data_IF_465618656100
#
_entry.id   IF_465618656100
#
_cell.length_a   1.000
_cell.length_b   1.000
_cell.length_c   1.000
_cell.angle_alpha   90.00
_cell.angle_beta   90.00
_cell.angle_gamma   90.00
#
_symmetry.space_group_name_H-M   'P 1'
#
loop_
_entity.id
_entity.type
_entity.pdbx_description
1 polymer ?
#
# COMPACT_ATOMS: atom_id res chain seq x y z
N UNK A 1 9.81 -26.97 -10.54
CA UNK A 1 11.09 -25.83 -10.32
C UNK A 1 10.18 -24.24 -10.50
N UNK A 2 9.93 -24.51 -12.27
CA UNK A 2 9.06 -22.94 -12.45
C UNK A 2 8.06 -22.63 -11.50
N UNK A 3 7.15 -23.33 -11.09
CA UNK A 3 5.56 -23.26 -10.38
C UNK A 3 6.27 -22.22 -8.69
N UNK A 4 7.42 -22.73 -8.36
CA UNK A 4 8.03 -22.22 -7.30
C UNK A 4 8.99 -20.58 -7.68
N UNK A 5 9.41 -20.71 -8.68
CA UNK A 5 9.44 -19.36 -9.09
C UNK A 5 8.75 -18.61 -9.69
N UNK A 6 7.58 -18.96 -9.97
CA UNK A 6 6.74 -18.08 -10.17
C UNK A 6 5.58 -17.11 -8.73
N UNK A 7 6.14 -18.34 -8.24
CA UNK A 7 5.61 -18.03 -6.80
C UNK A 7 6.21 -17.14 -5.53
N UNK A 8 7.32 -17.41 -6.12
CA UNK A 8 8.71 -16.49 -5.51
C UNK A 8 8.65 -14.90 -5.92
N UNK A 9 8.28 -14.90 -7.46
CA UNK A 9 8.60 -13.74 -8.05
C UNK A 9 7.13 -12.67 -7.66
N UNK A 10 5.98 -13.29 -7.59
CA UNK A 10 4.45 -13.11 -7.37
C UNK A 10 5.20 -12.23 -5.78
N UNK A 11 5.78 -13.06 -4.34
CA UNK A 11 5.63 -12.36 -3.15
C UNK A 11 6.97 -11.39 -3.48
N UNK A 12 7.48 -11.48 -3.93
CA UNK A 12 8.31 -9.93 -3.85
C UNK A 12 7.80 -9.02 -4.54
N UNK A 13 6.85 -9.13 -6.14
CA UNK A 13 6.28 -7.81 -6.13
C UNK A 13 5.48 -7.61 -5.24
N UNK A 14 4.65 -8.40 -4.71
CA UNK A 14 3.52 -8.17 -3.78
C UNK A 14 4.11 -7.11 -2.83
N UNK A 15 5.18 -7.65 -1.85
CA UNK A 15 6.01 -6.81 -0.74
C UNK A 15 6.49 -5.33 -1.71
N UNK A 16 6.55 -5.19 -2.65
CA UNK A 16 6.74 -3.91 -2.77
C UNK A 16 5.67 -3.14 -3.95
N UNK A 17 4.31 -3.57 -3.68
CA UNK A 17 3.12 -3.32 -4.02
C UNK A 17 2.96 -3.46 -5.37
N UNK A 18 3.30 -3.67 -5.78
CA UNK A 18 3.54 -4.28 -8.19
C UNK A 18 2.22 -5.12 -8.42
N UNK A 19 1.09 -4.87 -7.79
CA UNK A 19 -0.11 -5.95 -7.33
C UNK A 19 -0.63 -6.60 -9.01
N UNK A 20 -0.60 -5.10 -10.12
CA UNK A 20 -0.55 -5.60 -11.62
C UNK A 20 0.06 -6.61 -12.02
N UNK A 21 1.48 -6.21 -11.63
CA UNK A 21 2.84 -7.27 -11.97
C UNK A 21 2.83 -8.44 -11.22
N UNK A 22 2.50 -8.73 -10.02
CA UNK A 22 1.61 -10.41 -9.45
C UNK A 22 0.66 -10.51 -10.33
N UNK A 23 -0.15 -9.70 -10.68
CA UNK A 23 -1.55 -10.37 -11.47
C UNK A 23 -1.32 -11.23 -12.52
N UNK A 24 -0.08 -10.33 -13.49
CA UNK A 24 0.37 -10.89 -14.75
C UNK A 24 1.38 -12.17 -14.62
N UNK A 25 2.04 -12.21 -13.50
CA UNK A 25 3.07 -13.21 -13.22
C UNK A 25 2.21 -14.84 -12.74
N UNK A 26 1.26 -14.18 -11.93
CA UNK A 26 0.48 -15.57 -11.55
C UNK A 26 -0.50 -16.30 -12.59
N UNK A 27 -0.89 -15.24 -13.28
CA UNK A 27 -1.72 -15.53 -14.73
C UNK A 27 -0.66 -16.28 -15.66
N UNK A 28 0.15 -15.89 -15.61
CA UNK A 28 1.71 -16.90 -16.50
C UNK A 28 1.57 -17.78 -16.52
N UNK A 29 1.90 -18.07 -14.77
CA UNK A 29 2.40 -18.89 -13.77
C UNK A 29 1.64 -20.59 -14.34
N UNK A 30 0.36 -19.91 -13.84
CA UNK A 30 -1.38 -20.76 -13.93
C UNK A 30 -1.28 -21.40 -15.65
N UNK A 31 -1.16 -20.43 -16.39
CA UNK A 31 -0.63 -20.49 -17.95
C UNK A 31 0.22 -21.77 -18.49
N UNK A 32 1.54 -22.11 -17.84
CA UNK A 32 2.63 -22.19 -18.29
C UNK A 32 2.65 -23.51 -17.07
N UNK A 33 2.30 -23.77 -15.93
CA UNK A 33 2.76 -24.61 -15.21
C UNK A 33 1.22 -25.27 -14.66
N UNK A 34 0.16 -25.21 -14.83
CA UNK A 34 -1.60 -25.28 -14.50
C UNK A 34 -1.53 -24.91 -13.36
N UNK A 35 -2.65 -25.37 -13.23
CA UNK A 35 -3.46 -24.84 -11.37
C UNK A 35 -2.90 -25.02 -10.83
N UNK A 36 -2.72 -24.08 -10.00
CA UNK A 36 -1.88 -24.38 -8.19
C UNK A 36 -2.95 -23.32 -7.20
N UNK A 37 -2.74 -23.89 -6.50
CA UNK A 37 -3.38 -23.11 -5.50
C UNK A 37 -2.99 -21.90 -4.40
N UNK A 38 -1.51 -21.83 -4.79
CA UNK A 38 -0.55 -20.95 -4.12
C UNK A 38 -0.68 -19.57 -5.15
N UNK A 39 -0.75 -19.93 -6.31
CA UNK A 39 -0.61 -18.98 -7.78
C UNK A 39 -2.21 -18.54 -7.52
N UNK A 40 -3.00 -19.54 -7.35
CA UNK A 40 -4.11 -18.53 -7.30
C UNK A 40 -4.47 -17.66 -6.10
N UNK A 41 -3.81 -17.75 -5.38
CA UNK A 41 -3.46 -17.02 -3.58
C UNK A 41 -3.03 -15.93 -3.84
N UNK A 42 -2.19 -16.05 -4.46
CA UNK A 42 -1.30 -14.44 -4.91
C UNK A 42 -1.99 -13.48 -6.06
N UNK A 43 -2.89 -14.77 -6.63
CA UNK A 43 -3.90 -13.67 -8.03
C UNK A 43 -5.09 -12.89 -7.38
N UNK A 44 -5.61 -13.79 -6.38
CA UNK A 44 -6.92 -13.50 -5.23
C UNK A 44 -6.56 -11.86 -4.38
N UNK A 45 -5.01 -12.22 -3.91
CA UNK A 45 -4.69 -10.82 -3.16
C UNK A 45 -3.97 -9.44 -4.05
N UNK A 46 -3.62 -10.23 -4.82
CA UNK A 46 -3.31 -8.91 -6.02
C UNK A 46 -4.38 -8.44 -6.21
N UNK A 47 -5.60 -8.99 -6.71
CA UNK A 47 -7.25 -8.06 -6.62
C UNK A 47 -7.24 -7.58 -5.80
N UNK A 48 -7.82 -8.65 -4.82
CA UNK A 48 -7.89 -7.40 -3.73
C UNK A 48 -7.05 -6.15 -2.96
N UNK A 49 -5.91 -6.38 -3.34
CA UNK A 49 -5.71 -5.12 -2.97
C UNK A 49 -5.69 -3.84 -3.61
N UNK A 50 -6.14 -3.46 -4.75
CA UNK A 50 -6.55 -2.52 -5.24
C UNK A 50 -7.89 -1.76 -5.22
N UNK A 51 -8.74 -2.87 -4.05
CA UNK A 51 -9.69 -2.38 -3.78
C UNK A 51 -11.04 -1.52 -4.69
N UNK A 52 -11.04 -2.32 -5.88
CA UNK A 52 -11.43 -1.50 -6.60
C UNK A 52 -13.04 -2.75 -6.66
N UNK A 53 -14.40 -2.52 -6.81
CA UNK A 53 -15.52 -3.41 -7.08
C UNK A 53 -15.39 -4.88 -7.92
N UNK A 54 -14.64 -4.53 -9.54
CA UNK A 54 -13.98 -5.17 -10.43
C UNK A 54 -13.35 -6.21 -9.76
N UNK A 55 -12.26 -5.96 -9.49
CA UNK A 55 -11.08 -6.51 -8.56
C UNK A 55 -11.70 -7.45 -7.41
N UNK A 56 -12.55 -6.72 -6.63
CA UNK A 56 -13.10 -8.11 -5.86
C UNK A 56 -13.91 -8.84 -5.81
N UNK A 57 -14.27 -9.05 -7.27
CA UNK A 57 -15.33 -10.39 -8.28
C UNK A 57 -13.80 -11.63 -8.42
N UNK A 58 -12.87 -10.58 -8.65
CA UNK A 58 -11.76 -11.44 -9.77
C UNK A 58 -11.16 -11.98 -8.29
N UNK A 59 -10.88 -11.28 -7.53
CA UNK A 59 -10.08 -12.01 -6.23
C UNK A 59 -10.97 -13.13 -5.90
N UNK A 60 -12.24 -13.08 -5.62
CA UNK A 60 -13.12 -14.12 -5.09
C UNK A 60 -13.21 -15.14 -6.12
N UNK A 61 -13.58 -15.41 -7.22
CA UNK A 61 -12.85 -16.04 -8.18
C UNK A 61 -11.64 -16.73 -8.04
N UNK A 62 -10.66 -15.89 -7.90
CA UNK A 62 -9.13 -16.17 -8.20
C UNK A 62 -9.24 -17.48 -6.59
N UNK A 63 -10.01 -16.96 -5.64
CA UNK A 63 -10.22 -17.91 -4.18
C UNK A 63 -10.71 -18.70 -4.16
N UNK A 64 -11.88 -18.91 -4.71
CA UNK A 64 -12.58 -20.23 -5.00
C UNK A 64 -11.92 -21.63 -5.75
N UNK A 65 -11.33 -20.67 -7.00
CA UNK A 65 -10.63 -21.72 -8.08
C UNK A 65 -9.36 -22.37 -7.10
N UNK A 66 -8.69 -21.69 -6.25
CA UNK A 66 -8.17 -22.09 -5.48
C UNK A 66 -8.48 -23.34 -4.78
N UNK A 67 -9.14 -22.43 -3.81
CA UNK A 67 -10.43 -23.74 -2.82
C UNK A 67 -10.71 -24.97 -3.28
N UNK A 68 -10.99 -24.94 -4.50
CA UNK A 68 -11.68 -26.39 -5.25
C UNK A 68 -10.21 -27.13 -5.25
N UNK A 69 -9.20 -26.83 -5.60
CA UNK A 69 -7.87 -27.80 -5.37
C UNK A 69 -7.22 -27.80 -4.18
N UNK A 70 -7.41 -26.80 -3.37
CA UNK A 70 -7.27 -27.66 -2.31
C UNK A 70 -8.18 -26.81 -0.86
N UNK A 71 -9.18 -27.62 -0.44
CA UNK A 71 -10.29 -26.72 -0.05
C UNK A 71 -10.08 -26.34 1.73
N UNK A 72 -8.63 -27.20 2.18
CA UNK A 72 -8.26 -26.78 3.25
C UNK A 72 -7.02 -25.65 3.48
N UNK A 73 -6.46 -25.21 2.59
CA UNK A 73 -5.42 -24.46 2.29
C UNK A 73 -6.08 -23.36 3.24
N UNK A 74 -5.40 -23.15 4.20
CA UNK A 74 -5.90 -22.15 5.62
C UNK A 74 -4.98 -20.73 5.08
N UNK A 75 -4.21 -20.79 3.92
CA UNK A 75 -3.84 -19.04 3.53
C UNK A 75 -4.86 -18.82 2.84
N UNK A 76 -5.51 -20.02 1.59
CA UNK A 76 -6.57 -19.34 0.70
C UNK A 76 -7.71 -19.21 1.45
N UNK A 77 -8.14 -19.51 3.18
CA UNK A 77 -9.24 -19.46 3.58
C UNK A 77 -9.25 -18.62 4.19
N UNK A 78 -8.03 -17.65 4.73
CA UNK A 78 -7.41 -16.86 5.61
C UNK A 78 -7.99 -15.64 4.52
N UNK A 79 -7.48 -15.71 3.23
CA UNK A 79 -7.48 -14.26 2.42
C UNK A 79 -8.54 -14.37 1.45
N UNK A 80 -9.51 -14.75 1.52
CA UNK A 80 -11.05 -15.21 1.25
C UNK A 80 -11.75 -14.90 2.39
N UNK A 81 -11.65 -14.58 3.05
CA UNK A 81 -12.05 -14.53 5.03
C UNK A 81 -12.03 -13.07 4.56
N UNK A 82 -10.93 -11.76 4.70
CA UNK A 82 -10.74 -11.29 4.88
C UNK A 82 -10.89 -10.08 3.39
N UNK A 83 -11.21 -10.41 2.13
CA UNK A 83 -12.29 -10.14 1.45
C UNK A 83 -13.82 -10.24 1.67
N UNK A 84 -14.03 -10.95 1.86
CA UNK A 84 -15.57 -11.09 2.67
C UNK A 84 -16.11 -10.24 3.65
N UNK A 85 -15.08 -10.37 4.43
CA UNK A 85 -14.83 -9.34 5.77
C UNK A 85 -14.93 -7.55 5.97
N UNK A 86 -14.28 -7.16 4.56
CA UNK A 86 -14.09 -5.89 4.02
C UNK A 86 -14.92 -5.32 3.49
N UNK A 87 -15.93 -6.65 2.68
CA UNK A 87 -17.57 -6.30 1.75
C UNK A 87 -18.33 -5.99 2.71
N UNK A 88 -19.44 -4.87 2.60
CA UNK A 88 -20.28 -4.32 3.06
C UNK A 88 -21.66 -5.65 3.26
N UNK A 89 -21.48 -5.93 4.18
CA UNK A 89 -23.27 -6.73 4.28
C UNK A 89 -24.25 -6.83 4.15
N UNK A 90 -24.65 -5.30 3.45
CA UNK A 90 -26.14 -5.28 3.35
C UNK A 90 -25.84 -5.11 1.69
N UNK A 91 -24.71 -4.66 0.95
CA UNK A 91 -24.77 -4.77 -0.08
C UNK A 91 -23.89 -6.20 -0.97
N UNK A 92 -23.00 -6.88 0.05
CA UNK A 92 -23.46 -8.40 -0.64
C UNK A 92 -23.08 -9.51 0.67
N UNK A 93 -24.83 -9.42 1.08
CA UNK A 93 -24.90 -10.76 1.78
C UNK A 93 -24.47 -12.72 2.11
N UNK A 94 -23.99 -12.55 0.63
CA UNK A 94 -23.60 -13.65 0.32
C UNK A 94 -21.99 -13.78 0.90
N UNK A 95 -21.53 -12.81 0.80
CA UNK A 95 -19.89 -12.93 1.52
C UNK A 95 -19.69 -13.09 2.89
N UNK A 96 -20.77 -12.12 3.85
CA UNK A 96 -20.92 -12.22 5.04
C UNK A 96 -21.22 -13.75 5.88
N UNK A 97 -22.05 -14.38 4.71
CA UNK A 97 -22.29 -16.16 5.01
C UNK A 97 -21.33 -16.90 4.77
N UNK A 98 -20.40 -16.70 3.76
CA UNK A 98 -19.05 -16.97 3.50
C UNK A 98 -17.73 -16.39 4.51
N UNK A 99 -18.11 -15.82 4.83
CA UNK A 99 -17.14 -15.10 5.91
C UNK A 99 -17.29 -16.01 7.25
N UNK A 100 -18.95 -16.09 7.73
CA UNK A 100 -18.93 -17.00 8.62
C UNK A 100 -18.57 -18.94 8.60
N UNK A 101 -18.63 -19.18 7.63
CA UNK A 101 -18.45 -20.53 7.22
C UNK A 101 -16.49 -20.70 7.24
N UNK A 102 -16.41 -19.38 6.12
CA UNK A 102 -14.82 -19.77 6.26
C UNK A 102 -14.28 -19.58 7.96
N UNK A 103 -14.37 -19.04 8.87
CA UNK A 103 -13.82 -18.63 10.10
C UNK A 103 -14.07 -19.75 10.65
N UNK A 104 -15.30 -20.52 11.06
CA UNK A 104 -15.67 -21.67 11.35
C UNK A 104 -14.79 -22.90 11.00
N UNK A 105 -14.28 -22.89 9.56
CA UNK A 105 -13.83 -23.73 9.49
C UNK A 105 -12.32 -23.94 9.10
N UNK A 106 -11.99 -22.48 9.14
CA UNK A 106 -10.01 -21.61 9.66
C UNK A 106 -10.23 -22.80 11.52
N UNK A 107 -11.03 -21.93 12.32
CA UNK A 107 -11.14 -22.54 13.72
C UNK A 107 -11.47 -23.67 13.75
N UNK A 108 -11.74 -25.02 12.93
CA UNK A 108 -11.28 -26.35 12.96
C UNK A 108 -10.05 -26.93 13.02
N UNK A 109 -9.95 -26.04 11.71
CA UNK A 109 -8.00 -26.82 10.83
C UNK A 109 -6.99 -26.23 11.57
N UNK A 110 -7.40 -24.57 12.09
CA UNK A 110 -5.66 -24.03 12.48
C UNK A 110 -5.45 -24.37 14.00
N UNK A 111 -4.26 -24.48 14.20
CA UNK A 111 -4.01 -25.11 15.74
C UNK A 111 -4.01 -23.77 17.03
N UNK A 112 -4.34 -23.66 17.68
CA UNK A 112 -4.41 -21.96 18.25
C UNK A 112 -2.91 -21.88 18.57
N UNK A 113 -2.86 -19.81 18.57
CA UNK A 113 -1.54 -19.46 18.34
C UNK A 113 -0.89 -19.50 17.12
N UNK A 114 -1.70 -20.10 16.14
CA UNK A 114 -1.34 -20.26 14.54
C UNK A 114 -0.90 -19.02 14.04
N UNK A 115 -0.29 -18.12 13.37
CA UNK A 115 -0.18 -17.17 11.96
C UNK A 115 -1.47 -17.27 11.75
N UNK A 116 -2.12 -17.74 11.28
CA UNK A 116 -3.27 -18.06 10.39
C UNK A 116 -4.66 -17.67 11.51
N UNK A 117 -4.69 -18.13 12.72
CA UNK A 117 -5.66 -17.89 13.46
C UNK A 117 -5.36 -16.27 14.28
N UNK A 118 -4.01 -15.55 14.04
CA UNK A 118 -4.12 -14.60 14.37
C UNK A 118 -4.52 -13.35 13.44
N UNK A 119 -4.01 -13.50 12.50
CA UNK A 119 -4.86 -13.10 10.84
C UNK A 119 -6.42 -12.70 11.19
N UNK A 120 -6.58 -13.77 11.41
CA UNK A 120 -8.23 -14.02 11.98
C UNK A 120 -8.84 -13.27 12.69
N UNK A 121 -8.31 -13.50 14.17
CA UNK A 121 -8.10 -12.68 15.20
C UNK A 121 -8.30 -10.98 14.59
N UNK A 122 -7.38 -10.88 13.67
CA UNK A 122 -6.66 -9.18 13.17
C UNK A 122 -7.89 -8.60 12.75
N UNK A 123 -8.56 -9.57 11.65
CA UNK A 123 -9.65 -9.60 10.90
C UNK A 123 -10.87 -9.24 11.18
N UNK A 124 -10.91 -9.83 12.49
CA UNK A 124 -12.40 -10.11 13.34
C UNK A 124 -12.98 -9.46 14.26
N UNK A 125 -11.28 -9.10 14.99
CA UNK A 125 -11.23 -8.51 15.73
C UNK A 125 -11.96 -6.37 15.78
N UNK A 126 -12.10 -5.97 14.80
CA UNK A 126 -13.33 -5.21 14.48
C UNK A 126 -14.43 -5.16 14.78
N UNK A 127 -14.98 -6.62 14.53
CA UNK A 127 -16.43 -6.82 14.82
C UNK A 127 -16.78 -6.64 16.33
N UNK A 128 -15.63 -6.97 17.54
CA UNK A 128 -15.82 -7.31 18.96
C UNK A 128 -15.47 -5.92 19.58
N UNK A 129 -15.00 -4.81 18.81
CA UNK A 129 -14.67 -3.41 19.72
C UNK A 129 -15.52 -2.78 20.09
N UNK A 130 -14.90 -2.40 20.71
CA UNK A 130 -16.03 -0.69 22.04
C UNK A 130 -15.73 0.41 20.86
N UNK A 131 -16.64 0.93 20.94
CA UNK A 131 -16.27 2.26 20.17
C UNK A 131 -14.85 3.10 20.46
N UNK A 132 -14.48 2.65 21.86
CA UNK A 132 -12.92 3.37 22.35
C UNK A 132 -12.19 2.50 21.97
N UNK A 133 -12.21 1.31 21.83
CA UNK A 133 -10.95 0.38 21.31
C UNK A 133 -10.67 0.75 19.95
N UNK A 134 -11.93 1.01 18.93
CA UNK A 134 -11.32 1.21 18.00
C UNK A 134 -10.62 2.57 17.58
N UNK A 135 -11.27 3.69 18.25
CA UNK A 135 -10.44 4.95 18.36
C UNK A 135 -8.99 4.89 18.70
N UNK A 136 -8.55 4.03 20.09
CA UNK A 136 -7.55 3.64 20.68
C UNK A 136 -6.85 3.14 19.18
N UNK A 137 -6.81 1.98 18.20
CA UNK A 137 -6.54 1.12 17.67
C UNK A 137 -6.20 2.19 16.62
N UNK A 138 -7.15 3.42 16.13
CA UNK A 138 -7.11 4.07 14.66
C UNK A 138 -5.98 5.09 15.35
N UNK A 139 -5.74 5.55 16.49
CA UNK A 139 -4.72 5.95 17.16
C UNK A 139 -3.70 5.60 17.74
N UNK A 140 -3.39 4.91 17.36
CA UNK A 140 -2.03 3.36 17.42
C UNK A 140 -1.37 3.89 15.52
N UNK A 141 -2.31 3.28 15.04
CA UNK A 141 -1.72 3.12 13.49
C UNK A 141 -1.81 5.12 13.22
N UNK A 142 -2.28 6.03 13.19
CA UNK A 142 -2.42 6.92 13.22
C UNK A 142 -0.58 7.11 13.68
N UNK A 143 -0.10 7.15 14.74
CA UNK A 143 0.93 7.12 15.21
C UNK A 143 2.24 6.61 14.46
N UNK A 144 1.65 5.15 14.17
CA UNK A 144 2.79 4.84 13.60
C UNK A 144 2.68 5.09 11.89
N UNK A 145 1.69 5.62 11.53
CA UNK A 145 1.96 6.25 10.36
C UNK A 145 2.80 7.57 10.14
N UNK A 146 2.46 8.06 11.26
CA UNK A 146 3.21 9.27 11.49
C UNK A 146 4.21 9.31 11.41
N UNK A 147 5.24 8.44 12.40
CA UNK A 147 5.92 7.94 12.60
C UNK A 147 6.77 7.55 11.33
N UNK A 148 6.44 6.37 10.78
CA UNK A 148 6.86 6.35 9.40
C UNK A 148 6.75 7.50 8.23
N UNK A 149 6.12 8.30 8.53
CA UNK A 149 5.82 9.40 7.48
C UNK A 149 6.85 10.50 7.77
N UNK A 150 7.24 10.56 8.97
CA UNK A 150 8.38 11.76 9.36
C UNK A 150 9.70 11.21 9.49
N UNK A 151 9.90 9.89 9.66
CA UNK A 151 10.99 9.01 9.13
C UNK A 151 11.31 9.15 7.53
N UNK A 152 10.69 8.79 6.90
CA UNK A 152 10.72 9.36 5.46
C UNK A 152 11.15 10.64 4.77
N UNK A 153 10.32 11.67 6.01
CA UNK A 153 11.03 13.30 5.32
C UNK A 153 12.02 13.70 5.89
N UNK A 154 12.68 13.04 6.92
CA UNK A 154 14.11 13.22 7.40
C UNK A 154 15.05 12.37 6.66
N UNK A 155 14.70 11.21 5.59
CA UNK A 155 15.61 10.32 4.58
C UNK A 155 15.51 11.43 3.89
N UNK A 156 14.51 11.60 3.37
CA UNK A 156 14.41 12.32 1.91
C UNK A 156 15.19 13.56 2.18
N UNK A 157 14.91 14.62 2.87
CA UNK A 157 15.58 15.57 3.55
C UNK A 157 17.04 15.69 3.96
N UNK A 158 17.68 14.85 4.23
CA UNK A 158 19.11 14.35 4.41
C UNK A 158 19.87 13.93 3.19
N UNK A 159 18.98 13.25 2.27
CA UNK A 159 19.57 12.88 0.70
C UNK A 159 19.62 13.78 -0.02
N UNK A 160 18.81 14.77 -0.30
CA UNK A 160 18.93 16.25 -0.66
C UNK A 160 19.90 16.82 -0.23
N UNK A 161 20.82 17.03 1.25
CA UNK A 161 21.42 17.48 1.57
C UNK A 161 22.57 16.96 1.31
N UNK A 162 22.75 15.41 1.01
CA UNK A 162 24.09 14.71 0.51
C UNK A 162 24.14 14.82 -1.14
N UNK A 163 23.39 15.36 -2.00
CA UNK A 163 22.99 15.39 -3.40
C UNK A 163 23.75 17.15 -2.93
N UNK A 164 22.86 17.64 -2.40
CA UNK A 164 23.66 19.16 -2.65
C UNK A 164 25.37 19.54 -2.54
N UNK A 165 25.69 18.35 -1.62
CA UNK A 165 27.30 18.44 -1.25
C UNK A 165 28.17 17.81 -2.21
N UNK A 166 27.49 17.06 -3.52
CA UNK A 166 27.94 16.67 -4.88
C UNK A 166 27.98 14.94 -4.06
N UNK A 167 28.03 14.84 -3.19
CA UNK A 167 27.60 13.35 -3.03
C UNK A 167 26.94 12.56 -3.65
N UNK A 168 28.23 11.04 -4.07
CA UNK A 168 27.32 10.15 -5.24
C UNK A 168 26.18 9.47 -4.83
N UNK A 169 25.06 9.44 -5.48
CA UNK A 169 24.11 8.26 -5.09
C UNK A 169 24.46 6.97 -4.90
N UNK A 170 24.70 6.19 -3.80
CA UNK A 170 24.70 4.59 -4.11
C UNK A 170 23.65 4.09 -5.15
N UNK A 171 23.77 3.05 -5.70
CA UNK A 171 22.92 2.19 -6.28
C UNK A 171 22.35 1.99 -5.35
N UNK A 172 20.61 2.12 -5.65
CA UNK A 172 19.54 1.81 -5.08
C UNK A 172 19.28 0.11 -5.15
N UNK A 173 19.62 -0.81 -5.93
CA UNK A 173 19.18 -1.69 -6.19
C UNK A 173 17.97 -1.95 -6.06
N UNK A 174 16.97 -3.08 -5.39
CA UNK A 174 16.04 -3.53 -5.22
C UNK A 174 15.30 -2.98 -3.99
N UNK A 175 16.18 -1.86 -3.06
CA UNK A 175 15.75 -1.44 -2.19
C UNK A 175 14.45 -0.74 -2.24
N UNK A 176 13.46 -0.25 -1.95
CA UNK A 176 12.11 0.02 -2.40
C UNK A 176 12.32 1.42 -1.45
N UNK A 177 12.95 1.57 -0.53
CA UNK A 177 12.98 2.93 0.23
C UNK A 177 14.48 3.62 -0.48
N UNK A 178 15.64 2.97 -0.77
CA UNK A 178 16.46 3.37 -1.42
C UNK A 178 16.07 4.11 -2.51
N UNK A 179 15.34 3.41 -3.82
CA UNK A 179 14.50 3.42 -5.07
C UNK A 179 13.92 5.10 -4.93
N UNK A 180 12.58 5.23 -3.90
CA UNK A 180 12.06 5.86 -3.26
C UNK A 180 12.44 7.38 -3.34
N UNK A 181 13.77 6.98 -1.97
CA UNK A 181 14.28 8.46 -1.88
C UNK A 181 15.00 9.03 -3.17
N UNK A 182 15.99 8.16 -4.27
CA UNK A 182 16.62 8.53 -5.07
C UNK A 182 15.71 9.24 -5.80
N UNK A 183 14.76 9.18 -6.20
CA UNK A 183 13.75 9.30 -7.35
C UNK A 183 12.91 11.11 -6.66
N UNK A 184 12.50 10.38 -4.96
CA UNK A 184 12.61 12.12 -4.44
C UNK A 184 13.44 13.19 -4.40
N UNK A 185 15.09 12.67 -4.20
CA UNK A 185 15.73 13.83 -4.67
C UNK A 185 16.29 13.87 -5.88
N UNK A 186 15.93 13.36 -7.30
CA UNK A 186 15.67 13.54 -8.94
C UNK A 186 14.88 14.23 -8.21
N UNK A 187 13.41 14.66 -8.35
CA UNK A 187 12.28 15.15 -8.50
C UNK A 187 12.23 16.50 -7.81
N UNK A 188 13.16 16.84 -6.66
CA UNK A 188 13.22 18.05 -5.81
C UNK A 188 14.59 18.53 -6.14
N UNK A 189 15.57 17.94 -6.67
CA UNK A 189 16.54 18.96 -6.74
C UNK A 189 16.19 20.01 -7.61
N UNK A 190 17.42 21.45 -8.08
CA UNK A 190 17.10 22.56 -8.49
C UNK A 190 16.65 23.66 -7.75
N UNK A 191 16.93 24.64 -8.13
CA UNK A 191 16.52 25.95 -7.43
C UNK A 191 15.24 26.37 -7.17
N UNK A 192 14.36 26.04 -8.75
CA UNK A 192 13.07 26.25 -8.81
C UNK A 192 12.37 25.50 -7.35
N UNK A 193 12.64 24.21 -7.14
CA UNK A 193 12.30 23.51 -5.79
C UNK A 193 12.99 23.62 -4.45
N UNK A 194 13.50 24.68 -4.54
CA UNK A 194 13.87 25.50 -3.08
C UNK A 194 12.57 25.26 -1.87
N UNK A 195 11.71 26.23 -2.37
CA UNK A 195 10.30 26.35 -1.18
C UNK A 195 9.81 25.17 -1.07
N UNK A 196 9.78 24.38 -2.14
CA UNK A 196 8.89 22.53 -2.16
C UNK A 196 9.94 22.09 -0.75
N UNK A 197 11.25 22.07 -0.76
CA UNK A 197 12.19 21.67 -0.05
C UNK A 197 12.06 21.72 1.25
N UNK A 198 11.58 23.26 1.23
CA UNK A 198 11.49 23.83 2.96
C UNK A 198 10.59 23.54 3.91
N UNK A 199 9.15 23.32 2.66
CA UNK A 199 7.88 22.82 3.02
C UNK A 199 8.40 21.29 3.45
N UNK A 200 8.95 20.81 2.58
CA UNK A 200 8.96 19.42 3.28
C UNK A 200 9.72 19.08 4.52
N UNK A 201 10.61 19.62 4.79
CA UNK A 201 12.22 20.13 5.83
C UNK A 201 11.24 20.14 6.94
N UNK A 202 10.49 21.41 6.98
CA UNK A 202 9.26 21.43 8.26
C UNK A 202 8.02 21.12 8.40
N UNK A 203 7.55 19.85 8.02
CA UNK A 203 6.06 19.42 7.41
C UNK A 203 5.02 19.69 8.16
N UNK A 204 5.26 19.67 9.52
CA UNK A 204 4.56 19.66 10.58
C UNK A 204 4.06 21.35 11.03
N UNK A 205 5.50 21.98 10.74
CA UNK A 205 4.46 23.76 10.66
C UNK A 205 4.25 24.06 9.56
N UNK A 206 5.01 23.78 8.32
CA UNK A 206 3.95 24.33 7.32
C UNK A 206 2.61 24.21 7.36
N UNK A 207 2.04 22.37 7.48
CA UNK A 207 0.75 21.86 7.81
C UNK A 207 -0.04 22.91 9.36
N UNK A 208 0.86 22.92 10.28
CA UNK A 208 -0.03 24.07 11.41
C UNK A 208 -0.04 25.38 10.92
N UNK A 209 1.31 26.02 10.06
CA UNK A 209 1.13 27.45 9.87
C UNK A 209 0.55 27.55 8.60
N UNK A 210 0.16 27.10 7.47
CA UNK A 210 -0.72 26.93 6.79
C UNK A 210 -2.26 26.97 6.80
N UNK A 211 -2.80 26.29 7.80
CA UNK A 211 -4.07 26.15 8.56
C UNK A 211 -4.54 26.95 9.12
N UNK A 212 -3.68 27.76 10.55
CA UNK A 212 -3.65 28.95 10.96
C UNK A 212 -3.95 30.40 10.07
N UNK A 213 -3.26 30.20 9.04
CA UNK A 213 -2.97 31.37 8.14
C UNK A 213 -4.78 31.26 7.47
N UNK A 214 -4.84 30.41 6.78
CA UNK A 214 -5.77 29.57 5.81
C UNK A 214 -7.20 29.92 6.79
N UNK A 215 -7.29 29.69 8.09
CA UNK A 215 -8.53 30.02 8.77
C UNK A 215 -8.55 31.96 9.65
N UNK A 216 -7.15 32.63 9.10
CA UNK A 216 -6.94 33.58 9.58
C UNK A 216 -7.64 34.48 8.59
N UNK A 217 -7.28 34.30 7.56
CA UNK A 217 -7.70 35.16 6.44
C UNK A 217 -9.20 34.85 5.93
N UNK A 218 -9.65 33.62 6.32
CA UNK A 218 -11.36 33.51 5.89
C UNK A 218 -11.64 34.42 7.01
N UNK A 219 -11.66 34.40 8.33
CA UNK A 219 -11.99 34.89 9.54
C UNK A 219 -11.81 36.51 9.31
N UNK A 220 -10.57 36.97 8.88
CA UNK A 220 -10.49 38.51 8.59
C UNK A 220 -11.26 38.86 7.29
N UNK A 221 -11.81 38.13 6.21
CA UNK A 221 -12.52 38.39 5.10
C UNK A 221 -14.09 38.59 5.20
N UNK A 222 -14.14 37.36 6.64
CA UNK A 222 -15.63 37.77 7.14
C UNK A 222 -16.32 39.26 7.88
N UNK A 223 -14.83 39.01 8.81
CA UNK A 223 -14.94 40.10 9.99
C UNK A 223 -15.01 41.45 9.21
N UNK A 224 -14.52 41.69 8.38
CA UNK A 224 -14.15 42.99 7.35
C UNK A 224 -15.42 43.16 6.58
N UNK A 225 -16.52 43.01 6.94
CA UNK A 225 -18.03 42.93 5.61
C UNK A 225 -17.29 42.60 4.68
N UNK A 226 -16.69 41.93 3.93
CA UNK A 226 -16.27 42.02 2.76
C UNK A 226 -17.08 40.86 1.67
N UNK A 227 -16.87 39.78 2.58
CA UNK A 227 -17.64 38.42 2.53
C UNK A 227 -18.70 37.93 3.50
N UNK A 228 -20.01 37.49 3.26
CA UNK A 228 -20.73 36.86 4.23
C UNK A 228 -20.06 35.31 4.71
N UNK A 229 -19.30 34.80 3.55
CA UNK A 229 -18.36 34.03 3.74
C UNK A 229 -17.06 33.31 2.88
N UNK A 230 -16.09 33.17 3.31
CA UNK A 230 -14.97 33.36 2.54
C UNK A 230 -14.01 31.68 2.46
N UNK A 231 -13.79 31.25 1.43
CA UNK A 231 -13.26 29.87 1.02
C UNK A 231 -11.32 30.66 0.63
N UNK A 232 -10.73 31.79 0.58
CA UNK A 232 -9.73 32.11 0.02
C UNK A 232 -8.66 31.52 0.69
N UNK A 233 -9.11 31.37 1.83
CA UNK A 233 -7.36 30.50 2.76
C UNK A 233 -7.44 29.44 2.36
N UNK A 234 -7.98 28.78 1.48
CA UNK A 234 -7.82 27.22 0.93
C UNK A 234 -7.18 27.50 -0.13
N UNK A 235 -6.64 27.89 -0.82
CA UNK A 235 -5.86 28.60 -1.85
C UNK A 235 -4.52 28.27 -1.05
N UNK A 236 -4.20 28.92 0.35
CA UNK A 236 -3.23 28.35 0.83
C UNK A 236 -2.12 27.13 0.95
N UNK A 237 -3.00 26.35 1.07
CA UNK A 237 -2.84 24.91 0.76
C UNK A 237 -2.41 23.85 0.11
N UNK A 238 -2.23 25.02 -1.53
CA UNK A 238 -1.53 24.85 -3.15
C UNK A 238 -0.04 24.40 -2.74
N UNK A 239 0.97 24.99 -2.22
CA UNK A 239 1.89 24.52 -1.79
C UNK A 239 1.88 23.20 -1.14
N UNK A 240 1.88 23.42 -0.19
CA UNK A 240 1.89 22.37 0.72
C UNK A 240 1.24 21.23 -0.26
N UNK A 241 -0.15 20.86 -0.84
CA UNK A 241 -0.69 19.73 -1.60
C UNK A 241 0.47 19.74 -2.96
N UNK A 242 1.26 20.24 -3.32
CA UNK A 242 2.08 20.24 -4.72
C UNK A 242 3.26 19.58 -3.64
N UNK A 243 3.94 19.80 -2.72
CA UNK A 243 4.86 19.25 -2.17
C UNK A 243 4.80 17.86 -2.06
N UNK A 244 3.54 17.38 -1.67
CA UNK A 244 3.29 15.95 -0.90
C UNK A 244 2.78 15.46 -2.38
N UNK A 245 2.05 16.08 -3.43
CA UNK A 245 2.25 15.42 -5.35
C UNK A 245 3.47 14.81 -5.29
N UNK A 246 4.16 15.95 -5.21
CA UNK A 246 5.87 15.41 -5.52
C UNK A 246 6.32 14.38 -5.19
N UNK A 247 6.06 13.68 -3.49
CA UNK A 247 6.54 13.22 -3.10
C UNK A 247 5.24 11.61 -3.58
N UNK A 248 4.85 11.72 -3.88
CA UNK A 248 3.78 10.98 -4.11
C UNK A 248 4.04 10.17 -5.60
N UNK A 249 4.84 11.47 -6.73
CA UNK A 249 5.30 11.27 -8.12
C UNK A 249 6.37 10.60 -7.28
N UNK A 250 7.64 10.67 -6.71
CA UNK A 250 8.86 10.22 -6.40
C UNK A 250 8.32 9.06 -5.99
N UNK A 251 7.55 8.42 -4.91
CA UNK A 251 7.44 7.04 -4.62
C UNK A 251 7.27 6.31 -5.64
N UNK A 252 6.10 6.58 -6.46
CA UNK A 252 5.30 5.90 -7.68
C UNK A 252 6.52 5.11 -8.70
N UNK A 253 7.83 6.16 -8.84
CA UNK A 253 8.94 6.59 -10.12
C UNK A 253 9.62 5.48 -9.48
N UNK A 254 10.03 5.49 -7.75
CA UNK A 254 10.80 4.53 -6.81
C UNK A 254 10.15 2.94 -7.08
N UNK A 255 9.02 3.34 -7.45
CA UNK A 255 8.74 1.42 -6.85
C UNK A 255 8.46 0.99 -8.26
N UNK A 256 7.80 1.98 -9.43
CA UNK A 256 8.35 1.34 -10.59
C UNK A 256 9.35 0.77 -11.10
N UNK A 257 10.75 1.87 -10.53
CA UNK A 257 11.85 1.17 -11.07
C UNK A 257 12.17 -0.53 -10.71
N UNK A 258 11.84 -0.29 -8.69
CA UNK A 258 12.30 -1.31 -8.35
C UNK A 258 11.01 -2.86 -9.18
N UNK A 259 9.92 -2.63 -9.38
CA UNK A 259 8.98 -3.45 -10.04
C UNK A 259 9.58 -4.03 -11.31
N UNK A 260 10.33 -2.72 -12.25
CA UNK A 260 11.14 -3.21 -13.52
C UNK A 260 12.30 -3.82 -13.19
N UNK A 261 12.84 -3.89 -12.00
CA UNK A 261 14.28 -4.36 -11.99
C UNK A 261 13.85 -6.27 -11.02
N UNK A 262 12.90 -6.88 -10.27
CA UNK A 262 12.54 -7.55 -10.14
C UNK A 262 12.23 -7.97 -11.47
N UNK A 263 11.21 -7.75 -11.80
CA UNK A 263 10.54 -8.69 -13.20
C UNK A 263 12.48 -8.80 -14.27
N UNK A 264 13.00 -7.84 -14.76
CA UNK A 264 14.00 -8.00 -15.36
C UNK A 264 14.57 -9.25 -14.56
N UNK A 265 14.87 -9.40 -13.38
CA UNK A 265 15.82 -9.98 -13.10
C UNK A 265 14.92 -11.78 -12.72
N UNK A 266 13.85 -11.84 -12.92
CA UNK A 266 12.86 -12.95 -12.86
C UNK A 266 12.91 -13.21 -14.29
N UNK A 267 12.83 -12.53 -15.39
CA UNK A 267 12.88 -12.52 -16.65
C UNK A 267 14.28 -13.01 -17.30
N UNK A 268 15.57 -13.20 -16.65
CA UNK A 268 17.41 -13.28 -16.95
C UNK A 268 17.70 -14.66 -16.20
N UNK A 269 16.67 -14.97 -15.15
CA UNK A 269 16.58 -16.04 -14.21
C UNK A 269 16.09 -17.42 -14.77
N UNK A 270 15.32 -17.34 -16.16
CA UNK A 270 14.90 -18.80 -16.83
C UNK A 270 15.94 -18.86 -17.68
N UNK A 271 16.52 -18.01 -18.29
CA UNK A 271 17.64 -18.10 -19.21
C UNK A 271 19.20 -19.12 -18.84
N UNK A 272 19.21 -18.74 -17.67
CA UNK A 272 20.53 -18.95 -17.05
C UNK A 272 20.76 -20.60 -16.62
N UNK A 273 19.30 -21.23 -17.16
CA UNK A 273 19.20 -22.70 -16.44
C UNK A 273 18.72 -23.54 -17.53
N UNK A 274 19.13 -23.09 -18.71
CA UNK A 274 19.22 -23.86 -19.83
C UNK A 274 20.77 -24.57 -20.22
N UNK A 275 21.10 -25.77 -20.52
CA UNK A 275 22.34 -26.76 -20.43
C UNK A 275 22.82 -26.24 -22.07
#
# INVERSE_FOLDING_TARGET
>A
MEQQQYVARCSELFAVGGHAAVRKAAEAGLDECGPDPALYRWLGQAHAAEDDDDHDREAETAYRKGLALAEDDLGLMVSYLELCLRSDSWAYPGRARRAAALRERIEELAPPGSPERERVDDATGWAGRGYWDDLYAAAARGQADQAAVAEQSVLVTDALRRAARGESAADTGEDLRAAETAAAVELLQGARNAPLRLLLAHRVAAYVLTFAASFGLNKALVLSGVLDFSLWGWLLWIPVLLAEAKLREARNLGRERVIARIQARHDEAPLKSAP
#
